data_IF_018419582390
#
_entry.id   IF_018419582390
#
_cell.length_a   1.000
_cell.length_b   1.000
_cell.length_c   1.000
_cell.angle_alpha   90.00
_cell.angle_beta   90.00
_cell.angle_gamma   90.00
#
_symmetry.space_group_name_H-M   'P 1'
#
loop_
_entity.id
_entity.type
_entity.pdbx_description
1 polymer ?
#
# COMPACT_ATOMS: atom_id res chain seq x y z
N UNK A 1 1.79 -26.34 32.57
CA UNK A 1 1.97 -25.38 32.63
C UNK A 1 2.37 -24.97 31.29
N UNK A 2 2.04 -23.82 30.95
CA UNK A 2 1.88 -23.32 29.22
C UNK A 2 2.97 -23.06 28.77
N UNK A 3 2.95 -23.56 26.98
CA UNK A 3 3.42 -22.92 25.86
C UNK A 3 3.04 -22.97 24.86
N UNK A 4 1.53 -22.60 24.52
CA UNK A 4 0.86 -21.83 23.31
C UNK A 4 2.38 -21.60 22.18
N UNK A 5 2.54 -22.06 21.02
CA UNK A 5 3.28 -21.63 19.82
C UNK A 5 2.48 -21.32 19.10
N UNK A 6 1.76 -19.92 19.31
CA UNK A 6 0.94 -19.21 17.91
C UNK A 6 1.78 -19.08 16.80
N UNK A 7 2.31 -20.41 15.88
CA UNK A 7 2.85 -19.31 14.48
C UNK A 7 1.68 -18.90 13.51
N UNK A 8 1.19 -17.68 13.57
CA UNK A 8 0.00 -17.43 12.83
C UNK A 8 1.06 -17.42 10.87
N UNK A 9 0.75 -18.39 10.43
CA UNK A 9 1.16 -18.31 8.74
C UNK A 9 -0.05 -17.57 8.15
N UNK A 10 -0.26 -16.96 7.41
CA UNK A 10 -0.97 -16.30 6.60
C UNK A 10 -0.52 -16.10 5.24
N UNK A 11 -0.81 -17.44 4.49
CA UNK A 11 -0.79 -17.65 3.03
C UNK A 11 -2.22 -16.88 2.39
N UNK A 12 -2.13 -15.72 1.85
CA UNK A 12 -3.36 -16.06 1.28
C UNK A 12 -2.83 -14.84 0.12
N UNK A 13 -1.86 -14.91 -0.91
CA UNK A 13 -1.74 -14.86 -2.05
C UNK A 13 -1.88 -15.69 -3.47
N UNK A 14 -3.19 -16.19 -3.42
CA UNK A 14 -3.69 -16.83 -4.63
C UNK A 14 -4.80 -17.10 -4.38
N UNK A 15 -5.49 -16.15 -5.16
CA UNK A 15 -7.01 -16.07 -6.11
C UNK A 15 -7.80 -14.44 -6.22
N UNK A 16 -6.54 -14.12 -7.41
CA UNK A 16 -7.28 -12.98 -7.80
C UNK A 16 -6.97 -13.65 -9.41
N UNK A 17 -7.06 -14.72 -9.56
CA UNK A 17 -8.12 -14.98 -11.19
C UNK A 17 -9.44 -14.94 -11.07
N UNK A 18 -9.83 -13.09 -11.23
CA UNK A 18 -11.09 -12.57 -11.89
C UNK A 18 -11.33 -13.41 -13.32
N UNK A 19 -12.07 -14.37 -13.57
CA UNK A 19 -12.10 -14.88 -14.80
C UNK A 19 -13.05 -13.97 -15.83
N UNK A 20 -12.48 -13.44 -16.39
CA UNK A 20 -13.32 -12.62 -17.27
C UNK A 20 -14.43 -13.45 -18.00
N UNK A 21 -15.47 -12.87 -17.75
CA UNK A 21 -16.74 -14.00 -18.39
C UNK A 21 -17.10 -12.86 -19.59
N UNK A 22 -17.39 -13.32 -21.18
CA UNK A 22 -17.52 -12.89 -21.82
C UNK A 22 -19.12 -12.49 -21.98
N UNK A 23 -19.94 -11.58 -23.02
CA UNK A 23 -21.10 -11.00 -22.94
C UNK A 23 -21.85 -10.43 -22.42
N UNK A 24 -22.26 -9.37 -21.67
CA UNK A 24 -23.16 -8.58 -21.23
C UNK A 24 -23.55 -7.10 -22.12
N UNK A 25 -24.13 -7.23 -22.76
CA UNK A 25 -25.13 -6.35 -23.63
C UNK A 25 -26.15 -5.16 -22.89
N UNK A 26 -25.66 -4.62 -22.45
CA UNK A 26 -27.11 -3.32 -22.05
C UNK A 26 -26.77 -1.95 -22.89
N UNK A 27 -27.81 -1.87 -23.78
CA UNK A 27 -27.75 -0.35 -24.67
C UNK A 27 -28.78 0.38 -23.61
N UNK A 28 -29.03 2.03 -24.46
CA UNK A 28 -29.99 2.58 -25.21
C UNK A 28 -29.77 3.17 -26.35
N UNK A 29 -30.89 2.88 -27.10
CA UNK A 29 -31.28 3.42 -28.13
C UNK A 29 -30.68 4.83 -28.34
N UNK A 30 -30.52 4.98 -29.46
CA UNK A 30 -30.04 6.47 -30.37
C UNK A 30 -30.05 6.44 -31.78
N UNK A 31 -30.57 6.83 -32.38
CA UNK A 31 -30.59 6.49 -33.93
C UNK A 31 -29.70 7.84 -34.48
N UNK A 32 -28.68 6.83 -35.63
CA UNK A 32 -28.03 7.75 -36.63
C UNK A 32 -27.43 6.89 -38.13
N UNK A 33 -27.60 7.41 -39.07
CA UNK A 33 -28.10 6.87 -39.89
C UNK A 33 -27.00 6.56 -40.64
N UNK A 34 -26.22 5.59 -41.24
CA UNK A 34 -25.70 5.75 -42.87
C UNK A 34 -24.10 5.68 -42.26
N UNK A 35 -23.04 4.71 -43.04
CA UNK A 35 -22.54 4.08 -44.10
C UNK A 35 -22.16 2.54 -43.86
N UNK A 36 -22.35 2.02 -44.94
CA UNK A 36 -22.16 0.89 -45.91
C UNK A 36 -20.46 0.32 -45.45
N UNK A 37 -19.89 -0.61 -45.39
CA UNK A 37 -18.85 -1.32 -45.65
C UNK A 37 -18.81 -2.29 -44.99
N UNK A 38 -19.23 -3.79 -46.34
CA UNK A 38 -18.93 -5.37 -45.12
C UNK A 38 -17.43 -5.20 -45.55
N UNK A 39 -16.82 -6.98 -44.24
CA UNK A 39 -15.68 -7.13 -45.08
C UNK A 39 -16.09 -8.55 -43.85
N UNK A 40 -16.22 -9.84 -44.47
CA UNK A 40 -16.25 -10.98 -43.89
C UNK A 40 -14.79 -11.98 -43.28
N UNK A 41 -14.92 -12.92 -42.61
CA UNK A 41 -13.69 -13.93 -42.31
C UNK A 41 -13.44 -13.82 -41.03
N UNK A 42 -13.66 -15.18 -40.55
CA UNK A 42 -12.80 -16.02 -39.91
C UNK A 42 -12.24 -15.77 -38.49
N UNK A 43 -12.87 -17.19 -38.33
CA UNK A 43 -12.45 -17.51 -36.51
C UNK A 43 -11.33 -17.98 -36.89
N UNK A 44 -10.08 -17.42 -35.32
CA UNK A 44 -9.09 -18.11 -34.83
C UNK A 44 -9.05 -17.94 -33.95
N UNK A 45 -8.96 -19.10 -32.63
CA UNK A 45 -8.41 -19.41 -31.76
C UNK A 45 -7.06 -19.31 -31.87
N UNK A 46 -6.48 -18.48 -31.03
CA UNK A 46 -4.57 -18.36 -30.95
C UNK A 46 -4.80 -18.61 -29.64
N UNK A 47 -4.41 -19.74 -28.87
CA UNK A 47 -3.69 -20.12 -27.90
C UNK A 47 -2.17 -19.52 -27.47
N UNK A 48 -1.94 -18.56 -26.85
CA UNK A 48 -0.89 -18.55 -27.38
C UNK A 48 -0.29 -18.60 -25.04
N UNK A 49 0.29 -19.69 -25.15
CA UNK A 49 1.01 -19.94 -23.70
C UNK A 49 2.57 -19.25 -24.01
N UNK A 50 2.93 -18.62 -23.15
CA UNK A 50 4.45 -18.44 -22.86
C UNK A 50 5.62 -17.41 -23.60
N UNK A 51 5.34 -16.24 -23.53
CA UNK A 51 6.04 -15.31 -23.92
C UNK A 51 6.85 -13.85 -23.02
N UNK A 52 7.70 -14.02 -22.57
CA UNK A 52 8.80 -13.21 -22.05
C UNK A 52 9.06 -12.48 -22.85
N UNK A 53 9.29 -11.02 -23.13
CA UNK A 53 9.73 -9.97 -23.75
C UNK A 53 9.67 -9.52 -25.40
N UNK A 54 8.90 -8.61 -25.23
CA UNK A 54 8.80 -7.85 -26.88
C UNK A 54 8.82 -6.43 -26.22
N UNK A 55 10.34 -5.83 -26.74
CA UNK A 55 9.73 -4.02 -26.03
C UNK A 55 9.42 -3.39 -27.19
N UNK A 56 8.07 -2.97 -27.43
CA UNK A 56 7.73 -1.64 -27.97
C UNK A 56 6.21 -1.53 -27.73
N UNK A 57 6.01 -0.94 -26.57
CA UNK A 57 4.36 -1.03 -25.95
C UNK A 57 4.56 -1.75 -24.72
N UNK A 58 4.83 -1.07 -23.57
CA UNK A 58 5.60 -1.47 -22.20
C UNK A 58 4.20 -2.31 -21.36
N UNK A 59 3.01 -1.07 -21.51
CA UNK A 59 2.01 -1.60 -20.59
C UNK A 59 0.50 -0.65 -21.55
N UNK A 60 -0.54 -1.66 -22.11
CA UNK A 60 -1.64 -1.42 -22.29
C UNK A 60 -2.03 -0.52 -20.84
N UNK A 61 -2.80 0.85 -21.48
CA UNK A 61 -2.96 1.88 -20.09
C UNK A 61 -3.94 0.75 -19.10
N UNK A 62 -4.62 -0.21 -19.18
CA UNK A 62 -5.55 -1.18 -18.21
C UNK A 62 -4.28 -1.47 -17.63
N UNK A 63 -3.26 -2.31 -18.25
CA UNK A 63 -2.44 -3.27 -17.16
C UNK A 63 -1.51 -1.83 -16.99
N UNK A 64 -1.46 -0.96 -16.83
CA UNK A 64 -0.80 0.12 -16.11
C UNK A 64 -1.59 0.29 -15.13
N UNK A 65 -3.08 0.67 -14.96
CA UNK A 65 -3.76 0.91 -13.69
C UNK A 65 -3.72 -0.19 -13.06
N UNK A 66 -3.61 -1.26 -13.05
CA UNK A 66 -4.34 -2.66 -12.35
C UNK A 66 -2.75 -2.46 -11.72
N UNK A 67 -1.27 -2.70 -12.25
CA UNK A 67 -0.07 -2.68 -11.25
C UNK A 67 -0.40 -1.58 -10.47
N UNK A 68 -0.70 -0.24 -11.25
CA UNK A 68 -0.18 0.76 -9.96
C UNK A 68 -1.20 0.92 -8.90
N UNK A 69 -2.38 -0.05 -8.85
CA UNK A 69 -3.45 0.14 -7.88
C UNK A 69 -2.89 -1.39 -7.13
N UNK A 70 -2.70 -2.27 -7.32
CA UNK A 70 -1.83 -3.53 -7.06
C UNK A 70 -0.65 -3.00 -6.08
N UNK A 71 0.42 -2.20 -6.83
CA UNK A 71 1.34 -2.16 -5.81
C UNK A 71 1.36 -0.99 -4.86
N UNK A 72 0.41 -0.12 -5.18
CA UNK A 72 0.24 0.89 -4.21
C UNK A 72 -0.55 0.34 -2.51
N UNK A 73 -1.39 -0.46 -3.03
CA UNK A 73 -2.58 -1.40 -2.01
C UNK A 73 -1.57 -2.28 -1.05
N UNK A 74 -0.49 -3.08 -1.93
CA UNK A 74 0.58 -4.15 -1.17
C UNK A 74 1.43 -3.25 -0.44
N UNK A 75 1.91 -1.69 -1.14
CA UNK A 75 3.13 -1.18 -0.09
C UNK A 75 1.68 -0.45 1.47
N UNK A 76 0.76 -0.08 0.95
CA UNK A 76 0.13 0.74 2.24
C UNK A 76 -0.84 -0.17 2.92
N UNK A 77 -1.42 -0.95 2.16
CA UNK A 77 -1.97 -2.27 3.31
C UNK A 77 -1.45 -3.27 4.11
N UNK A 78 -0.52 -3.59 3.45
CA UNK A 78 0.16 -5.19 3.86
C UNK A 78 1.58 -4.82 4.28
N UNK A 79 2.55 -3.87 3.36
CA UNK A 79 4.13 -3.88 3.83
C UNK A 79 4.80 -2.94 4.96
N UNK A 80 4.26 -1.35 4.59
CA UNK A 80 4.25 -0.52 6.10
C UNK A 80 3.48 -0.71 6.95
N UNK A 81 2.17 -1.09 7.25
CA UNK A 81 1.75 -1.65 8.54
C UNK A 81 2.48 -3.13 8.73
N UNK A 82 2.82 -3.81 8.43
CA UNK A 82 3.26 -4.90 8.65
C UNK A 82 4.97 -4.50 9.36
N UNK A 83 5.89 -4.02 8.64
CA UNK A 83 6.97 -3.37 9.04
C UNK A 83 6.79 -2.68 10.33
N UNK A 84 5.63 -1.90 10.55
CA UNK A 84 5.08 -0.67 11.85
C UNK A 84 4.72 -1.51 12.91
N UNK A 85 4.27 -2.54 12.47
CA UNK A 85 3.47 -3.88 13.66
C UNK A 85 4.64 -4.30 13.95
N UNK A 86 5.74 -5.09 13.24
CA UNK A 86 6.90 -5.49 14.14
C UNK A 86 7.33 -4.95 14.78
N UNK A 87 8.42 -4.01 14.52
CA UNK A 87 8.70 -2.75 15.96
C UNK A 87 8.07 -2.54 16.58
N UNK A 88 6.79 -2.98 16.93
CA UNK A 88 6.07 -2.42 18.66
C UNK A 88 5.80 -3.78 18.93
N UNK A 89 5.46 -4.97 18.66
CA UNK A 89 5.25 -6.47 19.62
C UNK A 89 6.38 -7.09 19.21
N UNK A 90 7.17 -6.98 18.65
CA UNK A 90 8.65 -8.04 18.74
C UNK A 90 9.59 -7.86 19.81
N UNK A 91 9.98 -8.31 20.42
CA UNK A 91 11.13 -7.81 21.27
C UNK A 91 12.43 -9.00 21.18
N UNK A 92 13.13 -8.91 19.63
CA UNK A 92 14.23 -9.49 20.02
C UNK A 92 15.70 -8.45 19.00
N UNK A 93 16.69 -8.65 19.39
CA UNK A 93 18.19 -8.11 18.93
C UNK A 93 18.00 -8.01 17.09
N UNK A 94 17.62 -6.83 17.06
CA UNK A 94 17.80 -6.30 15.31
C UNK A 94 16.52 -5.97 14.99
N UNK A 95 15.78 -6.13 15.75
CA UNK A 95 13.87 -5.88 15.17
C UNK A 95 14.51 -4.27 14.50
N UNK A 96 14.92 -3.63 14.62
CA UNK A 96 14.87 -2.10 14.17
C UNK A 96 15.51 -2.26 12.70
N UNK A 97 15.87 -3.08 12.81
CA UNK A 97 16.86 -3.23 11.06
C UNK A 97 15.80 -4.17 10.30
N UNK A 98 14.79 -4.94 10.66
CA UNK A 98 14.04 -5.56 10.45
C UNK A 98 13.11 -4.57 10.04
N UNK A 99 12.71 -4.04 10.95
CA UNK A 99 11.63 -2.95 10.45
C UNK A 99 12.31 -1.98 8.93
N UNK A 100 13.45 -1.49 9.47
CA UNK A 100 14.42 -0.69 8.56
C UNK A 100 14.03 -1.51 7.11
N UNK A 101 14.12 -2.20 6.81
CA UNK A 101 14.26 -3.39 5.61
C UNK A 101 13.13 -3.31 5.12
N UNK A 102 11.70 -3.96 5.85
CA UNK A 102 10.82 -3.50 4.93
C UNK A 102 10.33 -2.36 4.70
N UNK A 103 10.67 -1.05 5.90
CA UNK A 103 10.21 0.44 5.62
C UNK A 103 10.94 0.12 3.86
N UNK A 104 11.60 0.79 3.48
CA UNK A 104 12.83 0.80 2.65
C UNK A 104 12.34 -0.35 1.50
N UNK A 105 11.69 -1.54 1.76
CA UNK A 105 11.46 -2.36 0.34
C UNK A 105 10.10 -1.53 -0.12
N UNK A 106 9.02 -1.40 1.43
CA UNK A 106 7.59 -0.97 0.71
C UNK A 106 7.48 0.47 0.16
N UNK A 107 8.54 1.23 0.55
CA UNK A 107 9.12 2.62 -0.09
C UNK A 107 9.08 2.27 -1.50
N UNK A 108 10.53 1.36 -1.57
CA UNK A 108 10.75 1.54 -3.56
C UNK A 108 9.53 0.38 -4.27
N UNK A 109 8.50 -0.62 -3.37
CA UNK A 109 7.24 -0.47 -4.22
C UNK A 109 6.49 0.68 -4.54
N UNK A 110 6.21 1.24 -3.65
CA UNK A 110 5.77 2.66 -3.77
C UNK A 110 5.94 3.82 -4.61
N UNK A 111 7.53 3.59 -4.96
CA UNK A 111 8.08 4.05 -5.84
C UNK A 111 7.50 3.72 -7.17
N UNK A 112 7.51 2.54 -7.66
CA UNK A 112 7.00 1.73 -8.96
C UNK A 112 5.71 2.02 -8.66
N UNK A 113 4.79 2.06 -7.91
CA UNK A 113 3.16 2.41 -8.32
C UNK A 113 3.46 3.76 -8.44
N UNK A 114 3.97 4.64 -7.70
CA UNK A 114 3.74 6.20 -7.83
C UNK A 114 4.29 6.63 -9.53
N UNK A 115 5.31 5.89 -10.21
CA UNK A 115 6.13 6.03 -11.01
C UNK A 115 4.86 5.67 -12.53
N UNK A 116 4.14 4.73 -12.23
CA UNK A 116 3.17 4.50 -13.09
C UNK A 116 1.71 5.18 -12.86
N UNK A 117 1.38 5.52 -11.69
CA UNK A 117 0.76 6.48 -11.63
C UNK A 117 1.36 8.47 -12.12
N UNK A 118 1.90 8.52 -12.39
CA UNK A 118 2.50 9.39 -13.07
C UNK A 118 2.46 9.34 -14.82
N UNK A 119 3.25 8.04 -15.00
CA UNK A 119 2.46 7.66 -16.80
C UNK A 119 1.87 7.29 -16.72
N UNK A 120 0.49 7.32 -15.92
CA UNK A 120 -0.60 6.97 -16.89
C UNK A 120 -1.29 8.81 -16.62
N UNK A 121 -1.24 10.29 -16.03
CA UNK A 121 -1.51 10.94 -16.04
C UNK A 121 -0.55 11.87 -17.05
N UNK A 122 -0.06 11.30 -17.79
CA UNK A 122 0.82 11.77 -19.03
C UNK A 122 0.60 11.32 -20.28
N UNK A 123 -0.32 9.89 -20.41
CA UNK A 123 -1.43 9.70 -21.52
C UNK A 123 -3.03 9.54 -21.46
N UNK A 124 -3.32 10.75 -20.27
CA UNK A 124 -4.67 10.75 -20.39
C UNK A 124 -4.90 12.07 -21.29
N UNK A 125 -6.37 12.46 -21.57
CA UNK A 125 -6.26 13.28 -22.32
C UNK A 125 -6.10 14.47 -21.79
N UNK A 126 -5.67 16.02 -21.80
CA UNK A 126 -5.16 17.01 -20.97
C UNK A 126 -6.82 17.25 -20.28
N UNK A 127 -7.63 17.24 -20.92
CA UNK A 127 -9.35 17.51 -20.25
C UNK A 127 -9.47 17.13 -19.15
N UNK A 128 -8.76 15.96 -19.13
CA UNK A 128 -9.18 15.01 -17.85
C UNK A 128 -8.92 15.40 -16.20
N UNK A 129 -7.76 16.38 -16.58
CA UNK A 129 -7.21 17.08 -15.31
C UNK A 129 -7.22 15.92 -13.67
N UNK A 130 -6.25 14.98 -14.01
CA UNK A 130 -6.07 13.70 -12.91
C UNK A 130 -5.26 14.39 -11.80
N UNK A 131 -4.46 15.26 -12.03
CA UNK A 131 -3.33 15.64 -11.41
C UNK A 131 -4.23 16.63 -10.35
N UNK A 132 -4.93 17.72 -10.87
CA UNK A 132 -5.69 18.42 -9.93
C UNK A 132 -6.85 17.47 -9.01
N UNK A 133 -6.72 15.95 -9.23
CA UNK A 133 -7.97 15.25 -7.99
C UNK A 133 -7.02 14.83 -6.68
N UNK A 134 -8.11 14.97 -5.33
CA UNK A 134 -7.80 14.61 -4.09
C UNK A 134 -6.69 13.08 -3.86
N UNK A 135 -6.78 11.83 -4.91
CA UNK A 135 -5.81 10.99 -5.06
C UNK A 135 -4.29 11.24 -5.36
N UNK A 136 -4.47 12.04 -6.78
CA UNK A 136 -2.67 12.36 -7.24
C UNK A 136 -2.42 13.25 -6.34
N UNK A 137 -3.09 14.13 -5.47
CA UNK A 137 -2.29 15.28 -4.49
C UNK A 137 -1.67 14.91 -2.92
N UNK A 138 -2.89 13.78 -2.60
CA UNK A 138 -2.30 13.23 -1.19
C UNK A 138 -1.29 12.32 -1.85
N UNK A 139 -1.74 11.63 -3.22
CA UNK A 139 0.07 10.59 -3.19
C UNK A 139 1.29 11.63 -3.72
N UNK A 140 1.43 12.59 -3.89
CA UNK A 140 2.59 13.00 -3.72
C UNK A 140 3.06 13.45 -3.32
N UNK A 141 2.40 13.86 -2.04
CA UNK A 141 2.27 14.22 -0.40
C UNK A 141 2.82 13.05 -0.29
N UNK A 142 2.39 11.74 0.17
CA UNK A 142 2.93 10.49 0.47
C UNK A 142 4.04 10.41 0.12
N UNK A 143 4.18 10.73 -1.25
CA UNK A 143 5.76 10.09 -1.72
C UNK A 143 6.81 11.25 -1.45
N UNK A 144 6.50 12.29 -1.31
CA UNK A 144 7.69 13.25 -0.96
C UNK A 144 8.11 13.37 0.35
N UNK A 145 6.57 12.97 1.36
CA UNK A 145 7.18 13.38 3.05
C UNK A 145 7.61 11.09 3.21
N UNK A 146 7.11 10.16 2.64
CA UNK A 146 7.44 8.88 2.62
C UNK A 146 9.44 9.19 2.60
N UNK A 147 9.70 9.71 1.26
CA UNK A 147 11.58 9.89 1.23
C UNK A 147 12.21 10.67 2.22
N UNK A 148 11.07 11.32 3.43
CA UNK A 148 11.82 11.92 4.61
C UNK A 148 11.89 10.88 5.73
N UNK A 149 11.08 9.94 5.84
CA UNK A 149 10.81 8.64 6.62
C UNK A 149 12.27 8.37 7.15
N UNK A 150 13.11 7.54 6.25
CA UNK A 150 14.66 7.16 6.34
C UNK A 150 15.16 7.83 7.22
N UNK A 151 15.89 9.29 7.03
CA UNK A 151 16.66 9.86 7.62
C UNK A 151 16.41 10.33 8.98
N UNK A 152 15.41 10.53 9.11
CA UNK A 152 14.18 10.98 10.58
C UNK A 152 14.81 9.54 11.33
N UNK A 153 14.08 8.42 10.76
CA UNK A 153 14.27 7.22 11.49
C UNK A 153 16.09 6.91 11.80
N UNK A 154 16.65 7.42 11.33
CA UNK A 154 18.65 6.88 11.48
C UNK A 154 18.81 8.06 12.63
N UNK A 155 18.74 9.27 12.20
CA UNK A 155 18.47 9.91 13.46
C UNK A 155 18.25 10.07 14.61
N UNK A 156 16.55 9.72 14.41
CA UNK A 156 15.89 9.04 15.76
C UNK A 156 16.95 8.28 16.80
N UNK A 157 17.03 6.71 15.59
CA UNK A 157 18.07 5.56 16.13
C UNK A 157 19.36 6.21 17.13
N UNK A 158 19.88 6.64 16.07
CA UNK A 158 21.27 6.89 16.69
C UNK A 158 21.11 8.02 17.70
N UNK A 159 20.31 8.97 17.87
CA UNK A 159 20.19 10.13 19.22
C UNK A 159 19.39 9.34 19.85
N UNK A 160 18.77 8.32 19.92
CA UNK A 160 17.55 7.92 21.42
C UNK A 160 18.87 6.43 21.40
N UNK A 161 19.80 6.01 20.88
CA UNK A 161 21.12 5.04 21.39
C UNK A 161 22.11 5.47 21.95
N UNK A 162 22.17 7.33 22.08
CA UNK A 162 22.98 8.08 23.13
C UNK A 162 22.31 8.74 24.07
N UNK A 163 20.75 9.31 24.26
CA UNK A 163 20.29 9.89 25.21
C UNK A 163 19.13 9.06 25.84
N UNK A 164 18.79 7.73 25.59
CA UNK A 164 18.21 6.86 26.15
C UNK A 164 16.00 7.48 26.57
N UNK A 165 16.24 8.99 25.99
CA UNK A 165 14.80 9.38 25.78
C UNK A 165 14.43 9.94 24.51
N UNK A 166 13.32 10.04 24.32
CA UNK A 166 12.82 10.57 23.07
C UNK A 166 12.96 11.87 22.75
N UNK A 167 14.36 12.01 21.46
CA UNK A 167 14.15 13.52 21.11
C UNK A 167 12.71 13.98 19.81
N UNK A 168 12.91 15.39 20.14
CA UNK A 168 12.49 16.12 18.86
C UNK A 168 12.11 15.35 17.40
N UNK A 169 13.40 14.91 17.21
CA UNK A 169 13.40 13.72 16.09
C UNK A 169 12.67 12.51 16.29
N UNK A 170 12.41 12.00 17.13
CA UNK A 170 11.74 10.60 17.95
C UNK A 170 10.22 11.29 17.34
N UNK A 171 9.44 12.40 17.76
CA UNK A 171 8.45 12.37 17.67
C UNK A 171 8.41 12.78 16.53
N UNK A 172 8.55 13.62 15.62
CA UNK A 172 8.72 13.76 14.10
C UNK A 172 8.16 12.44 13.70
N UNK A 173 9.34 11.31 13.50
CA UNK A 173 9.16 10.47 12.88
C UNK A 173 8.51 9.43 13.42
N UNK A 174 7.70 9.43 14.68
CA UNK A 174 6.36 8.75 14.95
C UNK A 174 5.24 8.85 14.73
N UNK A 175 5.25 10.47 15.07
CA UNK A 175 3.91 10.83 14.56
C UNK A 175 3.62 11.03 13.28
N UNK A 176 4.60 11.30 11.87
CA UNK A 176 4.47 11.34 10.61
C UNK A 176 4.19 10.11 10.20
N UNK A 177 4.81 8.73 10.56
CA UNK A 177 4.62 7.16 10.70
C UNK A 177 3.41 7.05 10.98
N UNK A 178 2.45 7.55 12.08
CA UNK A 178 1.12 7.53 12.49
C UNK A 178 0.09 8.09 11.87
N UNK A 179 0.24 9.14 10.69
CA UNK A 179 -0.40 10.18 9.34
C UNK A 179 -0.36 9.39 8.42
N UNK A 180 0.84 8.94 7.95
CA UNK A 180 1.21 8.70 6.51
C UNK A 180 0.57 7.40 6.17
N UNK A 181 0.50 6.32 7.28
CA UNK A 181 -0.45 4.59 7.23
C UNK A 181 -1.58 4.83 6.63
N UNK A 182 -2.35 5.48 6.99
CA UNK A 182 -3.80 5.71 7.24
C UNK A 182 -4.20 6.72 6.14
N UNK A 183 -3.33 7.87 6.23
CA UNK A 183 -3.19 8.40 4.63
C UNK A 183 -3.58 7.96 3.70
N UNK A 184 -2.32 6.98 3.56
CA UNK A 184 -2.11 6.06 2.33
C UNK A 184 -3.08 5.10 1.73
N UNK A 185 -3.88 4.52 2.87
CA UNK A 185 -4.81 3.60 2.83
C UNK A 185 -6.47 4.22 2.39
N UNK A 186 -6.30 5.96 3.12
CA UNK A 186 -7.49 6.53 2.29
C UNK A 186 -7.07 6.75 1.22
N UNK A 187 -6.13 7.78 0.63
CA UNK A 187 -5.74 7.56 -0.75
C UNK A 187 -6.04 5.95 -1.53
N UNK A 188 -5.43 5.42 -1.14
CA UNK A 188 -5.81 4.04 -2.06
C UNK A 188 -7.46 3.54 -2.53
N UNK A 189 -8.30 4.00 -1.07
CA UNK A 189 -9.52 4.05 -1.66
C UNK A 189 -9.90 4.92 -1.98
N UNK A 190 -9.99 6.48 -2.40
CA UNK A 190 -9.82 7.19 -2.83
C UNK A 190 -9.59 7.52 -4.34
N UNK A 191 -8.57 6.66 -4.65
CA UNK A 191 -8.17 6.16 -5.80
C UNK A 191 -9.18 5.03 -6.97
N UNK A 192 -9.67 4.09 -6.05
CA UNK A 192 -10.59 3.70 -6.27
C UNK A 192 -12.05 3.97 -6.87
N UNK A 193 -11.97 5.17 -5.86
CA UNK A 193 -13.34 6.14 -5.97
C UNK A 193 -13.24 7.12 -7.39
N UNK A 194 -11.79 7.34 -7.51
CA UNK A 194 -11.37 8.04 -8.44
C UNK A 194 -12.08 7.51 -10.34
N UNK A 195 -11.36 6.13 -10.17
CA UNK A 195 -11.19 5.38 -11.27
C UNK A 195 -12.82 4.43 -11.54
N UNK A 196 -13.42 5.17 -10.94
CA UNK A 196 -15.12 4.91 -10.71
C UNK A 196 -15.70 6.35 -11.19
N UNK A 197 -15.55 7.16 -10.84
CA UNK A 197 -15.81 8.37 -11.68
C UNK A 197 -15.49 9.07 -12.76
N UNK A 198 -14.27 8.65 -13.19
CA UNK A 198 -14.03 9.30 -13.96
C UNK A 198 -13.91 8.16 -15.30
N UNK A 199 -14.39 6.80 -15.19
CA UNK A 199 -14.82 5.43 -15.89
C UNK A 199 -13.36 5.03 -16.38
N UNK A 200 -12.18 5.58 -16.30
CA UNK A 200 -11.01 5.21 -16.36
C UNK A 200 -10.34 4.16 -15.72
N UNK A 201 -10.34 3.26 -15.66
CA UNK A 201 -10.05 1.51 -15.90
C UNK A 201 -11.12 1.13 -14.25
N UNK A 202 -12.72 1.55 -14.64
CA UNK A 202 -13.74 1.43 -13.63
C UNK A 202 -13.67 -0.06 -12.74
N UNK A 203 -12.68 0.13 -11.63
CA UNK A 203 -12.76 -1.54 -10.82
C UNK A 203 -14.31 -1.98 -10.82
N UNK A 204 -14.07 -2.97 -10.65
CA UNK A 204 -14.97 -4.13 -10.91
C UNK A 204 -15.52 -4.22 -9.14
N UNK A 205 -17.01 -4.58 -8.64
CA UNK A 205 -17.14 -4.97 -7.20
C UNK A 205 -16.53 -5.88 -6.48
N UNK A 206 -15.82 -6.63 -7.23
CA UNK A 206 -14.75 -7.70 -6.82
C UNK A 206 -13.34 -7.39 -6.89
N UNK A 207 -13.29 -5.80 -7.17
CA UNK A 207 -11.70 -5.31 -6.55
C UNK A 207 -12.13 -4.17 -5.13
N UNK A 208 -13.20 -4.01 -5.34
CA UNK A 208 -13.66 -2.63 -4.04
C UNK A 208 -13.50 -3.11 -2.80
N UNK A 209 -14.77 -3.93 -2.73
CA UNK A 209 -14.98 -4.96 -1.41
C UNK A 209 -13.55 -5.75 -0.85
N UNK A 210 -12.82 -6.63 -1.60
CA UNK A 210 -11.39 -7.04 -1.27
C UNK A 210 -10.98 -5.57 -0.25
N UNK A 211 -10.53 -4.98 -1.38
CA UNK A 211 -9.43 -3.61 -0.65
C UNK A 211 -10.71 -2.95 0.24
N UNK A 212 -11.69 -2.83 0.55
CA UNK A 212 -12.08 -2.47 1.67
C UNK A 212 -11.82 -2.93 2.73
N UNK A 213 -12.35 -4.37 2.93
CA UNK A 213 -12.49 -5.58 3.70
C UNK A 213 -11.15 -5.84 4.79
N UNK A 214 -9.71 -5.77 3.41
CA UNK A 214 -8.48 -5.65 4.19
C UNK A 214 -7.71 -4.97 4.26
N UNK A 215 -8.00 -3.38 4.20
CA UNK A 215 -7.71 -2.28 4.72
C UNK A 215 -8.02 -1.90 5.87
N UNK A 216 -9.08 -2.40 6.16
CA UNK A 216 -10.31 -2.08 7.69
C UNK A 216 -9.43 -3.05 8.28
N UNK A 217 -8.87 -4.42 8.08
CA UNK A 217 -8.39 -5.47 9.05
C UNK A 217 -7.33 -4.84 9.52
N UNK A 218 -6.55 -4.18 8.63
CA UNK A 218 -4.86 -4.19 8.36
C UNK A 218 -5.01 -3.00 9.49
N UNK A 219 -5.95 -1.78 9.19
CA UNK A 219 -6.31 -0.51 10.26
C UNK A 219 -6.55 -0.95 11.46
N UNK A 220 -7.30 -1.75 11.86
CA UNK A 220 -7.71 -2.15 13.21
C UNK A 220 -6.60 -2.81 13.96
N UNK A 221 -5.67 -3.54 13.37
CA UNK A 221 -4.37 -4.43 13.55
C UNK A 221 -3.59 -3.52 14.15
N UNK A 222 -2.74 -2.69 13.38
CA UNK A 222 -2.46 -1.74 13.06
C UNK A 222 -2.55 -0.69 14.34
N UNK A 223 -3.52 -0.46 14.96
CA UNK A 223 -4.23 0.57 15.69
C UNK A 223 -4.18 -0.35 16.72
N UNK A 224 -5.05 -1.81 16.93
CA UNK A 224 -3.92 -2.35 18.38
C UNK A 224 -2.81 -2.42 18.46
N UNK A 225 -1.85 -2.96 17.12
CA UNK A 225 -0.22 -2.99 17.63
C UNK A 225 0.11 -0.94 18.11
N UNK A 226 -0.39 0.12 17.89
CA UNK A 226 -0.13 0.96 18.15
C UNK A 226 0.06 1.31 19.75
N UNK A 227 -1.52 1.05 20.04
CA UNK A 227 -2.49 1.21 21.78
C UNK A 227 -1.29 0.03 22.23
N UNK A 228 -0.74 -1.02 21.93
CA UNK A 228 -0.30 -1.42 22.96
C UNK A 228 0.92 -1.76 23.11
N UNK A 229 1.89 -1.54 21.82
CA UNK A 229 3.07 -0.77 21.99
C UNK A 229 3.42 0.46 22.74
N UNK A 230 2.54 1.34 23.14
CA UNK A 230 2.89 2.41 23.65
C UNK A 230 2.38 2.26 25.09
N UNK A 231 1.57 1.23 25.36
CA UNK A 231 1.34 0.88 26.84
C UNK A 231 2.29 0.24 27.29
N UNK A 232 2.96 -1.08 26.80
CA UNK A 232 4.09 -1.37 27.27
C UNK A 232 5.19 -0.49 27.18
N UNK A 233 5.44 0.48 26.55
CA UNK A 233 6.77 1.51 26.69
C UNK A 233 6.43 2.23 27.97
N UNK A 234 5.39 2.76 28.37
CA UNK A 234 4.58 3.54 29.24
C UNK A 234 5.20 2.38 30.99
N UNK A 235 4.40 1.62 30.85
CA UNK A 235 4.74 0.58 32.09
C UNK A 235 6.60 0.28 32.70
N UNK A 236 6.60 -0.02 30.84
CA UNK A 236 8.80 0.04 31.04
C UNK A 236 9.35 1.12 31.73
N UNK A 237 8.81 2.83 31.55
CA UNK A 237 9.51 3.59 32.07
C UNK A 237 9.01 3.81 33.48
N UNK A 238 7.87 3.45 34.27
CA UNK A 238 7.22 3.20 35.23
C UNK A 238 7.96 2.50 36.35
N UNK A 239 8.99 1.46 36.25
CA UNK A 239 9.56 0.72 37.17
C UNK A 239 10.85 0.90 37.19
N UNK A 240 10.99 1.40 38.22
CA UNK A 240 11.93 2.39 38.84
C UNK A 240 13.37 1.59 38.48
N UNK A 241 14.57 2.42 38.13
CA UNK A 241 15.98 1.79 38.27
C UNK A 241 16.51 0.92 39.96
N UNK A 242 15.90 1.69 40.72
CA UNK A 242 16.66 1.06 42.12
C UNK A 242 15.93 -0.64 42.34
N UNK A 243 15.40 -1.02 41.66
CA UNK A 243 14.92 -2.79 42.32
C UNK A 243 16.42 -3.11 41.98
N UNK A 244 17.28 -3.35 41.04
CA UNK A 244 18.47 -3.88 40.30
C UNK A 244 19.63 -3.84 41.30
N UNK A 245 19.34 -3.06 42.34
CA UNK A 245 20.77 -3.06 43.19
C UNK A 245 20.68 -3.46 44.76
N UNK A 246 19.44 -3.78 45.16
CA UNK A 246 19.46 -4.62 45.88
C UNK A 246 19.40 -6.42 46.04
N UNK A 247 18.76 -6.30 44.97
CA UNK A 247 18.70 -8.29 44.91
C UNK A 247 20.90 -8.44 44.73
N UNK A 248 21.96 -8.09 44.46
CA UNK A 248 23.27 -8.33 44.72
C UNK A 248 24.32 -7.71 45.29
N UNK A 249 23.47 -7.18 46.57
CA UNK A 249 24.16 -6.59 47.70
C UNK A 249 23.95 -7.61 48.71
#
# INVERSE_FOLDING_TARGET
>A
MSVTRSAFVLSFALLTHGQYGPGGQYGPDGSNEGYSSAFNGGGSSSSNNGGFISGNGILGGNTALIAHGVLASFAFVILFPTGSILIRLASFKGVWLVHGLFQIFAYLVYIAAFALGVWMTQQAPAQANLIGRYHPIIGIVLFVVLFIQPVLGLIHHFRYKKVGRRTFWSYGHLWLGRLLIPLGMINGGLGLLLATETGYGRPTTGQIIPYGVVAGITSLLWLKAAIVGERRRTKAQEVPVGVYKEQYA
#
